data_IF_692690225503
#
_entry.id   IF_692690225503
#
_cell.length_a   1.000
_cell.length_b   1.000
_cell.length_c   1.000
_cell.angle_alpha   90.00
_cell.angle_beta   90.00
_cell.angle_gamma   90.00
#
_symmetry.space_group_name_H-M   'P 1'
#
loop_
_entity.id
_entity.type
_entity.pdbx_description
1 polymer ?
#
# COMPACT_ATOMS: atom_id res chain seq x y z
N UNK A 1 22.79 -7.07 29.03
CA UNK A 1 22.43 -6.59 27.39
C UNK A 1 21.32 -5.68 27.37
N UNK A 2 21.59 -4.43 26.81
CA UNK A 2 20.09 -4.22 26.75
C UNK A 2 19.30 -4.40 25.60
N UNK A 3 17.74 -3.99 25.42
CA UNK A 3 17.06 -4.33 24.66
C UNK A 3 17.53 -3.84 23.38
N UNK A 4 16.88 -4.66 22.21
CA UNK A 4 17.01 -3.81 20.69
C UNK A 4 15.52 -3.89 20.47
N UNK A 5 15.82 -3.09 19.06
CA UNK A 5 14.08 -3.26 18.67
C UNK A 5 14.46 -3.93 17.22
N UNK A 6 13.09 -4.25 16.90
CA UNK A 6 12.78 -4.36 15.26
C UNK A 6 12.65 -3.64 14.16
N UNK A 7 12.48 -3.34 12.78
CA UNK A 7 11.97 -2.60 12.08
C UNK A 7 10.61 -2.20 12.40
N UNK A 8 9.92 -2.97 12.80
CA UNK A 8 8.59 -2.49 13.04
C UNK A 8 8.45 -2.00 14.58
N UNK A 9 9.42 -1.78 15.38
CA UNK A 9 9.50 -1.43 16.75
C UNK A 9 9.08 -2.28 17.89
N UNK A 10 9.35 -3.35 17.53
CA UNK A 10 8.80 -4.57 18.49
C UNK A 10 10.07 -4.39 19.34
N UNK A 11 10.10 -4.67 20.56
CA UNK A 11 11.16 -4.67 21.83
C UNK A 11 11.74 -6.39 21.93
N UNK A 12 13.05 -6.57 21.66
CA UNK A 12 13.50 -7.65 21.38
C UNK A 12 14.38 -7.64 22.95
N UNK A 13 13.46 -8.54 23.53
CA UNK A 13 14.11 -8.50 25.49
C UNK A 13 15.18 -9.04 25.27
N UNK A 14 16.08 -8.73 26.07
CA UNK A 14 17.18 -9.63 26.31
C UNK A 14 17.31 -10.43 27.37
N UNK A 15 17.99 -11.30 27.72
CA UNK A 15 17.36 -12.60 28.95
C UNK A 15 18.04 -11.75 30.31
N UNK A 16 17.01 -11.98 31.10
CA UNK A 16 17.49 -11.33 32.63
C UNK A 16 17.15 -9.44 32.79
N UNK A 17 16.69 -8.64 31.51
CA UNK A 17 15.88 -7.62 31.23
C UNK A 17 14.56 -7.85 31.96
N UNK A 18 13.73 -6.74 31.99
CA UNK A 18 12.42 -6.08 31.71
C UNK A 18 11.52 -7.17 33.42
N UNK A 19 12.66 -7.65 34.44
CA UNK A 19 12.35 -8.05 35.37
C UNK A 19 11.02 -7.45 36.27
N UNK A 20 9.91 -7.75 36.32
CA UNK A 20 8.31 -6.95 37.02
C UNK A 20 7.89 -6.53 35.94
N UNK A 21 8.35 -6.06 34.51
CA UNK A 21 7.90 -5.41 33.58
C UNK A 21 7.62 -6.16 32.17
N UNK A 22 8.10 -7.62 31.96
CA UNK A 22 7.65 -8.36 30.87
C UNK A 22 6.33 -8.78 30.36
N UNK A 23 5.49 -8.27 31.29
CA UNK A 23 4.34 -8.55 30.88
C UNK A 23 3.72 -7.35 29.81
N UNK A 24 4.15 -6.31 30.44
CA UNK A 24 4.05 -4.79 30.01
C UNK A 24 4.60 -4.74 28.34
N UNK A 25 5.80 -5.07 28.50
CA UNK A 25 6.61 -4.85 26.94
C UNK A 25 6.00 -6.13 25.97
N UNK A 26 5.44 -7.66 26.62
CA UNK A 26 5.07 -8.45 25.63
C UNK A 26 3.74 -7.90 25.62
N UNK A 27 2.70 -7.13 25.99
CA UNK A 27 1.44 -6.76 25.54
C UNK A 27 1.61 -5.11 24.53
N UNK A 28 2.53 -4.64 24.86
CA UNK A 28 3.12 -3.48 23.91
C UNK A 28 3.36 -4.31 22.75
N UNK A 29 4.42 -5.30 22.28
CA UNK A 29 4.52 -5.83 21.46
C UNK A 29 3.28 -6.55 20.30
N UNK A 30 2.54 -7.30 21.57
CA UNK A 30 0.55 -7.86 20.63
C UNK A 30 0.22 -6.76 19.89
N UNK A 31 0.04 -5.63 20.62
CA UNK A 31 -0.82 -4.48 20.06
C UNK A 31 -0.22 -3.59 18.84
N UNK A 32 1.61 -3.83 18.44
CA UNK A 32 2.19 -3.13 17.80
C UNK A 32 1.83 -4.41 16.55
N UNK A 33 2.15 -5.54 16.89
CA UNK A 33 1.65 -6.32 15.68
C UNK A 33 -0.11 -6.33 15.17
N UNK A 34 -0.44 -6.15 16.05
CA UNK A 34 -1.88 -6.07 16.25
C UNK A 34 -2.20 -4.79 15.07
N UNK A 35 -1.53 -3.72 15.25
CA UNK A 35 -1.60 -2.62 14.03
C UNK A 35 -1.06 -2.70 13.19
N UNK A 36 0.20 -3.39 13.10
CA UNK A 36 0.68 -4.04 11.59
C UNK A 36 0.54 -4.81 10.61
N UNK A 37 -0.89 -5.71 11.51
CA UNK A 37 -1.58 -6.39 10.68
C UNK A 37 -3.12 -5.79 10.15
N UNK A 38 -3.64 -5.40 10.90
CA UNK A 38 -4.82 -5.35 11.38
C UNK A 38 -5.35 -3.58 11.15
N UNK A 39 -4.40 -2.93 11.68
CA UNK A 39 -4.22 -1.92 11.62
C UNK A 39 -5.02 -0.59 10.74
N UNK A 40 -5.70 0.39 11.56
CA UNK A 40 -6.34 1.61 10.27
C UNK A 40 -5.66 2.54 11.48
N UNK A 41 -5.48 3.54 9.80
CA UNK A 41 -5.13 5.28 10.20
C UNK A 41 -5.34 6.07 9.18
N UNK A 42 -5.87 7.12 9.49
CA UNK A 42 -5.81 8.33 8.72
C UNK A 42 -4.34 9.86 8.66
N UNK A 43 -4.08 9.51 7.40
CA UNK A 43 -2.76 10.52 8.01
C UNK A 43 -3.24 11.90 6.72
N UNK A 44 -2.80 12.99 7.34
CA UNK A 44 -3.51 14.43 6.72
C UNK A 44 -2.19 14.71 5.91
N UNK A 45 -1.86 14.85 4.42
CA UNK A 45 -0.50 15.37 3.88
C UNK A 45 -0.10 16.45 3.97
N UNK A 46 0.98 16.74 3.36
CA UNK A 46 1.28 18.07 3.57
C UNK A 46 1.46 19.00 1.72
N UNK A 47 0.32 19.50 1.33
CA UNK A 47 0.39 20.13 0.38
C UNK A 47 1.29 20.70 -0.50
N UNK A 48 1.64 19.89 -1.49
CA UNK A 48 2.80 20.64 -2.35
C UNK A 48 4.43 20.59 -1.65
N UNK A 49 4.56 19.31 -0.59
CA UNK A 49 5.56 19.13 0.50
C UNK A 49 6.04 17.63 0.61
N UNK A 50 6.48 17.17 1.37
CA UNK A 50 6.68 15.39 1.70
C UNK A 50 6.23 15.30 3.22
N UNK A 51 5.21 14.69 3.55
CA UNK A 51 4.96 14.00 4.60
C UNK A 51 5.74 12.63 5.26
N UNK A 52 6.63 12.71 6.22
CA UNK A 52 7.06 11.53 6.21
C UNK A 52 6.46 10.74 7.10
N UNK A 53 6.62 9.74 7.03
CA UNK A 53 5.65 8.89 7.99
C UNK A 53 6.37 8.29 9.41
N UNK A 54 6.70 7.81 10.59
CA UNK A 54 7.37 7.35 11.29
C UNK A 54 6.88 6.12 11.92
N UNK A 55 8.00 5.26 12.27
CA UNK A 55 7.82 4.04 13.50
C UNK A 55 8.42 4.42 14.43
N UNK A 56 8.32 4.62 15.64
CA UNK A 56 8.54 4.90 17.02
C UNK A 56 8.61 3.52 17.83
N UNK A 57 9.98 3.17 18.39
CA UNK A 57 10.36 2.09 19.21
C UNK A 57 9.41 1.62 19.97
N UNK A 58 8.96 0.80 20.17
CA UNK A 58 8.44 0.36 21.38
C UNK A 58 6.86 1.56 21.72
N UNK A 59 6.44 2.26 21.05
CA UNK A 59 5.29 3.00 21.16
C UNK A 59 4.63 2.45 20.61
N UNK A 60 2.99 2.22 21.26
CA UNK A 60 1.50 2.34 20.75
C UNK A 60 0.73 3.41 20.18
N UNK A 61 1.57 4.38 19.78
CA UNK A 61 0.96 5.91 19.63
C UNK A 61 0.63 5.79 18.42
N UNK A 62 -1.09 6.64 17.61
CA UNK A 62 -1.08 6.29 16.32
C UNK A 62 0.02 7.49 15.40
N UNK A 63 -0.25 8.42 15.89
CA UNK A 63 0.34 10.07 15.70
C UNK A 63 2.00 9.30 15.43
N UNK A 64 2.97 8.58 16.46
CA UNK A 64 4.26 8.70 15.81
C UNK A 64 4.51 7.59 15.39
N UNK A 65 3.90 6.67 14.65
CA UNK A 65 3.89 5.50 14.43
C UNK A 65 3.22 4.85 13.16
N UNK A 66 2.40 5.81 12.33
CA UNK A 66 1.54 5.99 11.17
C UNK A 66 2.07 4.66 10.25
N UNK A 67 3.34 4.93 10.00
CA UNK A 67 3.78 4.03 8.85
C UNK A 67 3.99 2.67 9.35
N UNK A 68 3.47 2.26 10.40
CA UNK A 68 3.24 1.00 10.89
C UNK A 68 2.44 0.20 10.98
N UNK A 69 0.92 0.88 10.37
CA UNK A 69 -0.57 0.56 10.46
C UNK A 69 -0.57 -0.04 8.85
N UNK A 70 -1.64 -1.30 8.83
CA UNK A 70 -1.58 -2.16 7.43
C UNK A 70 -2.29 -1.19 6.48
N UNK A 71 -3.25 -0.61 6.98
CA UNK A 71 -4.02 0.61 6.14
C UNK A 71 -3.92 1.83 6.16
N UNK A 72 -3.67 2.39 5.39
CA UNK A 72 -3.18 4.18 5.43
C UNK A 72 -4.13 4.91 4.63
N UNK A 73 -4.86 5.76 5.29
CA UNK A 73 -5.87 6.66 4.20
C UNK A 73 -5.19 8.27 4.23
N UNK A 74 -4.68 8.19 3.21
CA UNK A 74 -4.27 9.99 2.90
C UNK A 74 -5.20 11.20 2.82
N UNK A 75 -5.35 11.90 3.26
CA UNK A 75 -6.45 12.49 3.37
C UNK A 75 -5.92 14.42 3.43
N UNK A 76 -7.02 15.11 3.16
CA UNK A 76 -6.52 16.53 3.05
C UNK A 76 -6.77 17.55 1.57
N UNK A 77 -6.60 18.52 1.85
CA UNK A 77 -6.34 19.22 0.21
C UNK A 77 -5.45 19.77 -0.03
N UNK A 78 -5.27 19.40 -1.57
CA UNK A 78 -3.87 19.44 -1.66
C UNK A 78 -3.74 20.50 -3.06
N UNK A 79 -2.67 21.02 -3.01
CA UNK A 79 -2.67 22.49 -4.05
C UNK A 79 -1.56 22.18 -4.81
N UNK A 80 -0.69 21.30 -4.36
CA UNK A 80 0.51 20.89 -5.03
C UNK A 80 0.70 19.59 -5.10
N UNK A 81 1.79 19.13 -5.98
CA UNK A 81 1.82 17.58 -5.96
C UNK A 81 2.69 17.47 -4.79
N UNK A 82 2.25 16.05 -3.92
CA UNK A 82 2.76 15.87 -2.96
C UNK A 82 3.29 14.65 -2.71
N UNK A 83 4.33 13.90 -1.74
CA UNK A 83 4.99 13.14 -1.36
C UNK A 83 4.87 12.70 0.15
N UNK A 84 4.38 11.30 0.43
CA UNK A 84 4.33 10.51 1.59
C UNK A 84 5.63 9.74 1.51
N UNK A 85 6.19 9.29 2.57
CA UNK A 85 7.32 8.09 2.81
C UNK A 85 7.31 7.79 4.27
N UNK A 86 7.00 6.36 3.66
CA UNK A 86 7.81 5.40 4.91
C UNK A 86 9.03 5.15 5.13
N UNK A 87 9.31 4.68 6.11
CA UNK A 87 11.41 5.06 6.87
C UNK A 87 11.84 3.33 5.57
N UNK A 88 13.04 3.85 5.18
CA UNK A 88 13.87 2.54 4.54
C UNK A 88 13.54 1.51 5.70
N UNK A 89 14.39 0.28 5.62
CA UNK A 89 14.35 -1.40 5.45
C UNK A 89 13.14 -2.11 6.47
N UNK A 90 11.86 -1.28 6.10
CA UNK A 90 10.76 -1.75 6.56
C UNK A 90 9.83 -2.74 5.53
N UNK A 91 10.38 -3.96 5.60
CA UNK A 91 9.73 -4.95 5.04
C UNK A 91 8.08 -5.40 5.16
N UNK A 92 7.02 -4.95 4.74
CA UNK A 92 5.51 -5.32 4.85
C UNK A 92 4.84 -4.66 4.05
N UNK A 93 3.14 -5.20 3.59
CA UNK A 93 2.03 -4.97 2.97
C UNK A 93 1.30 -3.84 3.49
N UNK A 94 1.29 -2.64 2.45
CA UNK A 94 0.02 -1.60 3.08
C UNK A 94 -0.89 -1.29 2.63
N UNK A 95 -2.00 -1.23 2.65
CA UNK A 95 -2.97 -0.93 2.25
C UNK A 95 -3.54 0.58 1.86
N UNK A 96 -3.21 1.38 1.17
CA UNK A 96 -2.83 2.69 0.38
C UNK A 96 -4.14 3.58 -0.42
N UNK A 97 -4.89 4.11 0.32
CA UNK A 97 -6.32 5.16 0.01
C UNK A 97 -5.59 6.30 -0.39
N UNK A 98 -5.56 7.02 -1.48
CA UNK A 98 -5.81 8.60 -1.96
C UNK A 98 -7.03 8.73 -1.40
N UNK A 99 -7.48 9.65 -0.33
CA UNK A 99 -8.33 9.91 0.13
C UNK A 99 -8.66 11.52 0.00
N UNK A 100 -7.37 12.19 -0.51
CA UNK A 100 -7.00 13.65 -0.91
C UNK A 100 -8.24 14.44 -1.67
N UNK A 101 -8.11 15.84 -1.66
CA UNK A 101 -8.80 16.42 -2.79
C UNK A 101 -7.94 17.33 -3.20
N UNK A 102 -8.43 17.76 -4.35
CA UNK A 102 -7.60 18.50 -5.39
C UNK A 102 -6.75 18.03 -6.33
N UNK A 103 -6.91 18.51 -7.77
CA UNK A 103 -6.15 18.03 -9.10
C UNK A 103 -4.06 17.72 -8.82
N UNK A 104 -3.89 17.23 -8.11
CA UNK A 104 -2.69 17.02 -7.91
C UNK A 104 -1.96 15.55 -7.26
N UNK A 105 -1.14 14.76 -8.05
CA UNK A 105 -0.84 13.92 -7.47
C UNK A 105 -0.22 13.41 -6.08
N UNK A 106 -0.29 12.20 -5.57
CA UNK A 106 0.69 12.05 -4.29
C UNK A 106 1.13 10.73 -4.58
N UNK A 107 2.45 11.11 -4.26
CA UNK A 107 3.61 9.81 -4.64
C UNK A 107 3.56 9.05 -2.72
N UNK A 108 3.52 7.77 -3.25
CA UNK A 108 3.95 6.61 -1.68
C UNK A 108 4.95 6.07 -1.90
N UNK A 109 5.65 6.42 -1.51
CA UNK A 109 7.39 5.52 -1.27
C UNK A 109 7.75 5.46 -0.35
N UNK A 110 8.93 4.51 -0.26
CA UNK A 110 10.46 4.63 1.10
C UNK A 110 11.26 5.87 1.03
N UNK A 111 11.84 6.33 1.98
CA UNK A 111 12.56 7.77 2.11
C UNK A 111 13.62 7.77 1.22
N UNK A 112 14.50 6.97 1.00
CA UNK A 112 15.38 7.17 -0.01
C UNK A 112 15.21 6.44 -1.25
N UNK A 113 14.32 5.49 -1.60
CA UNK A 113 14.02 4.91 -2.81
C UNK A 113 12.76 5.39 -3.19
N UNK A 114 11.90 4.32 -4.20
CA UNK A 114 11.39 4.43 -5.36
C UNK A 114 9.43 4.04 -4.58
N UNK A 115 8.50 4.24 -5.20
CA UNK A 115 7.37 4.21 -5.38
C UNK A 115 6.11 4.25 -5.73
N UNK A 116 4.79 4.44 -5.83
CA UNK A 116 3.66 4.35 -6.70
C UNK A 116 3.56 6.14 -6.52
N UNK A 117 2.95 6.24 -7.54
CA UNK A 117 2.58 7.64 -7.57
C UNK A 117 0.70 7.59 -8.09
N UNK A 118 -0.01 8.24 -6.97
CA UNK A 118 -1.72 8.32 -7.71
C UNK A 118 -1.53 9.74 -8.65
N UNK A 119 -2.37 9.01 -9.73
CA UNK A 119 -2.77 10.21 -11.06
C UNK A 119 -3.72 11.67 -9.80
N UNK A 120 -3.61 12.23 -10.64
CA UNK A 120 -4.33 13.49 -10.25
C UNK A 120 -5.90 13.61 -10.19
N UNK A 121 -6.19 12.36 -10.89
CA UNK A 121 -8.11 12.10 -10.54
C UNK A 121 -8.26 10.85 -10.34
N UNK A 122 -7.21 10.01 -9.14
CA UNK A 122 -6.73 9.11 -9.50
C UNK A 122 -6.94 8.79 -7.53
N UNK A 123 -8.25 8.55 -6.70
CA UNK A 123 -8.94 9.02 -5.65
C UNK A 123 -8.98 7.31 -4.97
N UNK A 124 -8.46 6.74 -5.44
CA UNK A 124 -8.43 5.23 -4.72
C UNK A 124 -7.48 4.62 -4.03
N UNK A 125 -7.59 3.01 -3.93
CA UNK A 125 -7.01 2.36 -3.36
C UNK A 125 -6.32 1.28 -3.78
N UNK A 126 -5.06 1.20 -2.90
CA UNK A 126 -4.09 0.33 -3.95
C UNK A 126 -3.31 -0.77 -2.77
N UNK A 127 -3.02 -1.96 -3.20
CA UNK A 127 -2.69 -2.73 -2.60
C UNK A 127 -1.05 -2.93 -2.73
N UNK A 128 0.07 -2.20 -1.38
CA UNK A 128 1.62 -2.40 -2.35
C UNK A 128 2.00 -2.66 -1.19
N UNK A 129 3.45 -3.26 -1.20
CA UNK A 129 4.49 -3.73 -0.27
C UNK A 129 5.46 -3.00 -0.54
N UNK A 130 6.18 -2.74 0.95
CA UNK A 130 7.67 -2.36 0.81
C UNK A 130 8.97 -3.68 0.67
N UNK A 131 9.98 -3.75 -0.10
CA UNK A 131 10.77 -4.46 -0.25
C UNK A 131 11.79 -3.78 0.95
N UNK A 132 11.95 -3.16 1.67
CA UNK A 132 12.93 -2.75 2.37
C UNK A 132 13.64 -1.38 1.59
N UNK A 133 13.30 -1.15 0.52
CA UNK A 133 14.03 -0.16 -0.28
C UNK A 133 13.20 0.85 -0.88
N UNK A 134 12.27 -0.17 -1.72
CA UNK A 134 11.19 0.86 -2.29
C UNK A 134 9.77 0.12 -2.53
N UNK A 135 8.90 0.89 -2.47
CA UNK A 135 6.98 0.74 -2.13
C UNK A 135 6.94 -0.02 -3.89
N UNK A 136 6.37 -1.25 -4.13
CA UNK A 136 5.89 -1.82 -5.16
C UNK A 136 4.44 -1.84 -4.88
N UNK A 137 4.03 -1.60 -6.63
CA UNK A 137 2.46 -2.07 -6.28
C UNK A 137 2.08 -3.48 -6.63
N UNK A 138 1.00 -4.33 -6.10
CA UNK A 138 1.10 -5.35 -5.92
C UNK A 138 -0.16 -5.93 -7.13
N UNK A 139 -0.32 -4.88 -7.73
CA UNK A 139 -1.38 -4.78 -9.46
C UNK A 139 -2.94 -5.30 -9.24
N UNK A 140 -2.94 -4.71 -7.56
CA UNK A 140 -4.71 -4.85 -7.68
C UNK A 140 -5.53 -3.58 -7.89
N UNK A 141 -5.01 -2.72 -8.20
CA UNK A 141 -5.63 -1.53 -8.18
C UNK A 141 -5.19 -0.29 -9.50
N UNK A 142 -4.65 -0.57 -10.31
CA UNK A 142 -4.62 0.33 -11.86
C UNK A 142 -5.99 0.15 -12.18
N UNK A 143 -6.26 0.14 -13.21
CA UNK A 143 -6.32 0.58 -14.51
C UNK A 143 -6.25 -1.41 -15.20
N UNK A 144 -6.98 -2.38 -15.13
CA UNK A 144 -7.26 -3.74 -15.41
C UNK A 144 -6.58 -3.49 -16.44
N UNK A 145 -5.26 -3.54 -17.02
CA UNK A 145 -4.99 -3.31 -18.07
C UNK A 145 -4.39 -5.03 -18.45
N UNK A 146 -5.05 -5.86 -19.25
CA UNK A 146 -5.19 -7.13 -19.31
C UNK A 146 -3.89 -7.65 -20.25
N UNK A 147 -3.01 -6.48 -20.75
CA UNK A 147 -1.84 -6.57 -21.79
C UNK A 147 -1.91 -8.21 -22.72
N UNK A 148 -3.07 -7.93 -23.00
CA UNK A 148 -3.42 -8.90 -23.99
C UNK A 148 -4.33 -10.47 -23.48
N UNK A 149 -4.67 -10.12 -22.90
CA UNK A 149 -5.12 -11.53 -21.80
C UNK A 149 -6.26 -11.52 -22.31
N UNK A 150 -7.39 -12.34 -22.01
CA UNK A 150 -8.53 -12.44 -22.30
C UNK A 150 -9.58 -12.46 -21.07
N UNK A 151 -10.41 -11.59 -20.83
CA UNK A 151 -11.49 -11.54 -19.91
C UNK A 151 -12.15 -12.82 -19.96
N UNK A 152 -12.48 -13.94 -19.13
CA UNK A 152 -12.77 -15.10 -19.52
C UNK A 152 -14.60 -14.57 -18.85
N UNK A 153 -15.13 -14.98 -19.36
CA UNK A 153 -16.82 -14.63 -18.92
C UNK A 153 -17.75 -15.88 -18.31
N UNK A 154 -17.66 -16.75 -18.52
CA UNK A 154 -18.06 -18.11 -18.38
C UNK A 154 -16.98 -19.59 -17.95
N UNK A 155 -17.58 -20.38 -17.33
CA UNK A 155 -16.74 -21.74 -16.74
C UNK A 155 -16.10 -22.72 -17.38
N UNK A 156 -16.14 -22.49 -18.67
CA UNK A 156 -15.57 -23.70 -19.60
C UNK A 156 -14.64 -22.74 -20.85
N UNK A 157 -14.47 -21.33 -20.45
CA UNK A 157 -13.62 -20.45 -20.83
C UNK A 157 -13.72 -20.18 -22.79
N UNK A 158 -14.46 -20.71 -22.82
CA UNK A 158 -15.24 -20.33 -24.75
C UNK A 158 -15.83 -19.00 -24.52
N UNK A 159 -16.19 -18.49 -23.66
CA UNK A 159 -16.88 -16.84 -24.17
C UNK A 159 -16.17 -15.86 -23.17
N UNK A 160 -15.52 -15.06 -23.93
CA UNK A 160 -14.29 -13.78 -23.55
C UNK A 160 -14.62 -13.29 -24.38
N UNK A 161 -13.81 -11.66 -23.36
CA UNK A 161 -13.82 -10.69 -24.65
C UNK A 161 -12.13 -10.38 -24.40
N UNK A 162 -11.17 -10.05 -25.82
CA UNK A 162 -9.80 -10.15 -25.82
C UNK A 162 -9.76 -8.62 -26.85
N UNK A 163 -8.51 -8.46 -26.83
CA UNK A 163 -7.50 -7.04 -27.53
C UNK A 163 -6.39 -7.57 -27.85
N UNK A 164 -6.36 -8.53 -28.35
CA UNK A 164 -4.90 -9.80 -28.83
C UNK A 164 -4.35 -8.50 -29.59
N UNK A 165 -5.16 -8.10 -30.96
CA UNK A 165 -4.94 -7.62 -32.20
C UNK A 165 -5.18 -6.24 -31.59
N UNK A 166 -3.81 -4.70 -32.08
CA UNK A 166 -4.17 -3.90 -31.81
C UNK A 166 -4.66 -2.94 -32.97
N UNK A 167 -5.98 -2.23 -31.93
CA UNK A 167 -7.02 -1.74 -32.25
C UNK A 167 -8.33 -2.09 -32.74
N UNK A 168 -7.77 -3.53 -32.10
CA UNK A 168 -9.53 -4.88 -32.33
C UNK A 168 -10.17 -4.90 -30.62
N UNK A 169 -10.59 -5.31 -30.37
CA UNK A 169 -11.76 -6.25 -29.39
C UNK A 169 -12.50 -7.23 -30.18
N UNK A 170 -12.28 -8.02 -30.06
CA UNK A 170 -12.96 -9.37 -29.99
C UNK A 170 -13.94 -9.97 -28.67
N UNK A 171 -14.99 -10.20 -29.15
CA UNK A 171 -16.13 -11.01 -28.54
C UNK A 171 -16.10 -12.14 -29.17
N UNK A 172 -15.60 -13.50 -28.19
CA UNK A 172 -16.07 -14.67 -28.50
C UNK A 172 -17.57 -15.43 -27.61
N UNK A 173 -18.11 -16.22 -28.43
CA UNK A 173 -18.96 -17.05 -27.85
C UNK A 173 -18.84 -18.31 -28.21
N UNK A 174 -18.89 -19.04 -27.51
CA UNK A 174 -18.72 -20.63 -27.84
C UNK A 174 -17.52 -20.83 -28.37
N UNK A 175 -16.51 -19.93 -28.08
CA UNK A 175 -15.14 -20.45 -29.05
C UNK A 175 -14.78 -19.67 -30.60
N UNK A 176 -16.06 -19.05 -30.77
CA UNK A 176 -15.94 -18.13 -32.03
C UNK A 176 -15.87 -16.82 -32.05
N UNK A 177 -15.71 -15.79 -32.80
CA UNK A 177 -15.34 -14.22 -32.63
C UNK A 177 -16.71 -14.08 -33.53
N UNK A 178 -18.10 -13.92 -32.53
CA UNK A 178 -18.84 -13.10 -33.25
C UNK A 178 -19.12 -11.72 -33.22
N UNK A 179 -18.41 -11.22 -32.50
CA UNK A 179 -18.51 -9.45 -32.94
C UNK A 179 -16.94 -8.90 -33.07
N UNK A 180 -16.40 -8.19 -33.72
CA UNK A 180 -15.31 -7.63 -33.94
C UNK A 180 -15.35 -6.02 -34.27
N UNK A 181 -15.01 -5.41 -33.02
CA UNK A 181 -14.52 -3.80 -33.19
C UNK A 181 -13.09 -3.39 -33.97
N UNK A 182 -13.15 -2.98 -34.60
CA UNK A 182 -12.05 -2.39 -35.36
C UNK A 182 -12.12 -1.17 -35.67
N UNK A 183 -11.08 0.04 -35.57
CA UNK A 183 -10.64 1.36 -35.71
C UNK A 183 -10.60 1.46 -37.14
#
# INVERSE_FOLDING_TARGET
MASSFSDLGLELMATGENAGTWGTKTNTNLQIIEKSIAGYVEQAVTSGGTTALSITDGDTTESTSVARHAVIKLTGTITGNSIVTVPDSIEKVYIVTNGTSGAYTVQFKTASGTGITFGVSEKTTRLVYSDGTNIVDAGFGGASDMEGRELVLDADGDTTITADTDDQIDIKIAGADDFQFTA
#
